data_IF_794739921945
#
_entry.id   IF_794739921945
#
_cell.length_a   1.000
_cell.length_b   1.000
_cell.length_c   1.000
_cell.angle_alpha   90.00
_cell.angle_beta   90.00
_cell.angle_gamma   90.00
#
_symmetry.space_group_name_H-M   'P 1'
#
loop_
_entity.id
_entity.type
_entity.pdbx_description
1 polymer ?
#
# COMPACT_ATOMS: atom_id res chain seq x y z
N UNK A 1 15.84 4.89 -4.69
CA UNK A 1 15.15 6.08 -3.90
C UNK A 1 13.90 5.58 -2.94
N UNK A 2 14.00 5.62 -1.66
CA UNK A 2 13.13 5.71 -0.94
C UNK A 2 11.77 6.28 -0.65
N UNK A 3 10.50 5.59 -0.57
CA UNK A 3 9.35 6.73 -0.85
C UNK A 3 8.33 6.26 0.70
N UNK A 4 8.03 7.38 1.17
CA UNK A 4 6.82 7.53 2.22
C UNK A 4 5.37 7.40 1.61
N UNK A 5 4.44 6.51 2.11
CA UNK A 5 3.16 6.61 2.08
C UNK A 5 2.39 6.75 2.83
N UNK A 6 1.91 7.74 3.51
CA UNK A 6 1.43 7.78 4.96
C UNK A 6 -0.03 7.11 4.59
N UNK A 7 -0.54 6.45 5.87
CA UNK A 7 -1.85 5.84 5.79
C UNK A 7 -2.71 6.55 6.02
N UNK A 8 -3.77 7.46 5.36
CA UNK A 8 -5.24 7.96 5.72
C UNK A 8 -5.81 7.14 7.06
N UNK A 9 -5.56 6.05 6.89
CA UNK A 9 -6.22 5.13 8.11
C UNK A 9 -6.09 5.44 9.58
N UNK A 10 -4.86 6.42 9.79
CA UNK A 10 -4.23 7.11 11.32
C UNK A 10 -4.62 8.27 10.83
N UNK A 11 -5.67 9.37 10.01
CA UNK A 11 -5.61 10.62 10.32
C UNK A 11 -6.69 10.70 11.09
N UNK A 12 -7.10 11.99 11.26
CA UNK A 12 -8.25 12.44 11.71
C UNK A 12 -9.54 12.65 10.50
N UNK A 13 -10.45 11.80 10.64
CA UNK A 13 -11.47 11.92 9.33
C UNK A 13 -12.54 12.88 9.35
N UNK A 14 -12.57 13.50 10.77
CA UNK A 14 -13.46 15.10 10.65
C UNK A 14 -12.35 15.98 9.54
N UNK A 15 -11.23 16.05 9.68
CA UNK A 15 -10.33 16.79 9.53
C UNK A 15 -9.00 16.00 8.64
N UNK A 16 -10.17 15.58 7.22
CA UNK A 16 -9.00 14.43 6.49
C UNK A 16 -8.18 15.56 5.51
N UNK A 17 -8.77 16.44 4.95
CA UNK A 17 -7.87 17.69 4.18
C UNK A 17 -6.76 17.86 4.59
N UNK A 18 -7.03 18.27 5.40
CA UNK A 18 -5.97 19.50 6.72
C UNK A 18 -4.95 17.85 7.03
N UNK A 19 -5.17 16.81 7.31
CA UNK A 19 -4.05 15.96 7.55
C UNK A 19 -3.38 15.34 6.19
N UNK A 20 -4.27 15.08 4.87
CA UNK A 20 -3.73 15.37 3.61
C UNK A 20 -2.90 16.14 3.14
N UNK A 21 -2.96 17.27 3.53
CA UNK A 21 -2.35 18.59 2.93
C UNK A 21 -0.99 18.41 4.09
N UNK A 22 -0.99 18.16 5.56
CA UNK A 22 0.63 18.26 5.74
C UNK A 22 0.95 17.20 5.85
N UNK A 23 0.81 16.12 5.34
CA UNK A 23 1.69 15.02 5.44
C UNK A 23 2.23 15.40 3.35
N UNK A 24 1.26 15.55 2.42
CA UNK A 24 1.77 16.29 1.45
C UNK A 24 2.75 17.09 1.56
N UNK A 25 2.69 18.39 2.57
CA UNK A 25 3.55 19.36 2.40
C UNK A 25 5.41 18.88 3.21
N UNK A 26 4.95 18.06 4.46
CA UNK A 26 5.74 17.49 5.18
C UNK A 26 6.81 16.16 4.15
N UNK A 27 6.52 16.40 2.92
CA UNK A 27 7.05 15.37 1.80
C UNK A 27 6.78 14.38 1.46
N UNK A 28 5.78 13.76 1.74
CA UNK A 28 5.17 12.57 1.42
C UNK A 28 4.92 12.22 -0.35
N UNK A 29 5.55 10.79 -0.86
CA UNK A 29 5.22 10.14 -2.00
C UNK A 29 3.70 9.92 -2.68
N UNK A 30 3.18 9.31 -1.94
CA UNK A 30 1.92 8.59 -1.92
C UNK A 30 1.17 9.17 -0.40
N UNK A 31 -0.44 8.98 -1.14
CA UNK A 31 -1.13 9.39 -0.21
C UNK A 31 -1.74 7.53 0.21
N UNK A 32 -1.57 7.07 1.12
CA UNK A 32 -2.11 5.36 1.36
C UNK A 32 -3.59 5.30 1.69
N UNK A 33 -4.41 4.84 0.69
CA UNK A 33 -6.15 4.50 1.13
C UNK A 33 -6.01 3.40 1.27
N UNK A 34 -6.56 3.15 2.45
CA UNK A 34 -6.96 1.77 3.02
C UNK A 34 -8.36 1.15 3.42
N UNK A 35 -8.84 0.34 2.18
CA UNK A 35 -9.98 0.44 1.79
C UNK A 35 -10.37 -1.27 2.14
N UNK A 36 -11.25 -1.20 2.72
CA UNK A 36 -11.71 -2.19 3.91
C UNK A 36 -13.44 -2.62 3.68
N UNK A 37 -13.66 -3.69 4.02
CA UNK A 37 -15.18 -4.03 3.37
C UNK A 37 -15.67 -4.91 4.69
N UNK A 38 -15.13 -5.47 5.73
CA UNK A 38 -15.71 -6.23 6.88
C UNK A 38 -16.19 -7.78 6.61
N UNK A 39 -15.19 -8.20 5.28
CA UNK A 39 -15.56 -9.23 4.71
C UNK A 39 -14.19 -9.98 4.39
N UNK A 40 -13.18 -9.97 4.16
CA UNK A 40 -11.83 -10.00 3.59
C UNK A 40 -10.97 -9.73 5.14
N UNK A 41 -11.59 -8.64 5.81
CA UNK A 41 -11.10 -8.42 7.05
C UNK A 41 -11.97 -8.21 7.71
N UNK A 42 -11.91 -8.35 9.27
CA UNK A 42 -12.90 -7.81 10.33
C UNK A 42 -13.24 -6.16 10.47
N UNK A 43 -13.21 -5.76 9.34
CA UNK A 43 -13.76 -3.82 9.98
C UNK A 43 -13.53 -3.82 8.27
N UNK A 44 -14.48 -2.59 8.69
CA UNK A 44 -15.07 -1.28 7.23
C UNK A 44 -14.20 -0.13 7.60
N UNK A 45 -13.62 0.10 6.25
CA UNK A 45 -12.71 1.85 6.69
C UNK A 45 -13.72 2.59 5.72
N UNK A 46 -13.70 2.68 4.61
CA UNK A 46 -13.85 4.02 3.48
C UNK A 46 -14.25 3.22 2.11
N UNK A 47 -14.65 3.58 1.18
CA UNK A 47 -14.90 3.59 -0.17
C UNK A 47 -15.15 3.84 -1.33
N UNK A 48 -15.37 3.83 -2.15
CA UNK A 48 -15.70 4.97 -3.49
C UNK A 48 -15.49 6.21 -3.48
N UNK A 49 -16.62 6.94 -2.61
CA UNK A 49 -16.86 8.40 -2.44
C UNK A 49 -15.89 9.16 -1.47
N UNK A 50 -15.38 8.37 -0.58
CA UNK A 50 -14.40 8.96 -0.12
C UNK A 50 -12.91 9.16 -0.95
N UNK A 51 -12.60 7.79 -1.38
CA UNK A 51 -11.43 7.75 -2.62
C UNK A 51 -11.36 8.63 -3.34
N UNK A 52 -12.89 9.36 -4.02
CA UNK A 52 -12.77 10.56 -5.19
C UNK A 52 -12.82 11.57 -4.65
N UNK A 53 -13.51 11.76 -3.18
CA UNK A 53 -13.47 12.80 -2.65
C UNK A 53 -11.42 13.52 -2.35
N UNK A 54 -10.97 12.45 -1.81
CA UNK A 54 -9.46 12.55 -1.39
C UNK A 54 -8.82 12.85 -2.57
N UNK A 55 -9.00 12.30 -3.86
CA UNK A 55 -8.34 12.30 -5.13
C UNK A 55 -8.61 14.03 -6.02
N UNK A 56 -9.86 14.56 -5.63
CA UNK A 56 -10.28 15.94 -5.89
C UNK A 56 -8.76 17.24 -5.18
N UNK A 57 -8.74 16.61 -3.97
CA UNK A 57 -7.34 17.17 -3.04
C UNK A 57 -6.22 16.89 -2.83
N UNK A 58 -5.94 15.70 -3.33
CA UNK A 58 -4.47 15.33 -3.21
C UNK A 58 -3.62 15.92 -3.86
N UNK A 59 -2.79 15.99 -3.73
CA UNK A 59 -1.50 16.52 -4.38
C UNK A 59 -0.59 15.14 -5.03
N UNK A 60 -0.29 14.30 -4.50
CA UNK A 60 0.37 13.49 -4.58
C UNK A 60 -0.44 12.04 -4.71
N UNK A 61 0.23 10.85 -5.65
CA UNK A 61 -0.68 10.02 -5.93
C UNK A 61 -1.43 9.15 -5.41
N UNK A 62 -2.30 8.74 -5.66
CA UNK A 62 -3.13 8.03 -4.20
C UNK A 62 -2.57 6.66 -4.65
N UNK A 63 -2.33 5.73 -3.65
CA UNK A 63 -1.87 4.57 -3.23
C UNK A 63 -3.15 3.77 -2.69
N UNK A 64 -3.92 3.18 -3.16
CA UNK A 64 -5.18 2.15 -3.17
C UNK A 64 -5.12 1.30 -3.03
N UNK A 65 -5.19 0.67 -1.81
CA UNK A 65 -5.12 -0.73 -0.79
C UNK A 65 -6.45 -1.44 -0.53
N UNK A 66 -6.78 -2.69 -1.87
CA UNK A 66 -8.18 -2.86 -1.48
C UNK A 66 -8.28 -4.08 -0.27
N UNK A 67 -8.65 -4.34 0.59
CA UNK A 67 -8.76 -5.28 1.23
C UNK A 67 -10.27 -5.43 1.69
N UNK A 68 -10.23 -6.21 0.50
CA UNK A 68 -12.21 -6.29 0.18
C UNK A 68 -11.87 -7.85 -0.73
N UNK A 69 -13.34 -8.63 -0.50
CA UNK A 69 -13.49 -9.71 -0.95
C UNK A 69 -14.26 -9.69 -2.88
N UNK A 70 -13.42 -10.34 -3.44
CA UNK A 70 -13.39 -10.39 -5.19
C UNK A 70 -12.97 -8.68 -5.35
N UNK A 71 -12.08 -8.05 -5.39
CA UNK A 71 -12.07 -6.74 -5.58
C UNK A 71 -11.83 -6.67 -7.31
N UNK A 72 -12.14 -7.45 -8.11
CA UNK A 72 -12.20 -7.49 -9.86
C UNK A 72 -13.70 -6.73 -10.01
N UNK A 73 -14.68 -7.01 -8.93
CA UNK A 73 -16.22 -6.52 -9.01
C UNK A 73 -15.74 -4.76 -9.32
N UNK A 74 -14.89 -3.88 -8.49
CA UNK A 74 -14.87 -2.46 -7.94
C UNK A 74 -13.29 -2.45 -8.71
N UNK A 75 -12.51 -2.86 -9.69
CA UNK A 75 -11.74 -2.38 -10.40
C UNK A 75 -12.06 -0.51 -11.01
N UNK A 76 -13.00 -0.67 -11.66
CA UNK A 76 -13.04 -0.01 -12.58
C UNK A 76 -13.42 1.41 -11.74
N UNK A 77 -14.75 1.11 -10.80
CA UNK A 77 -15.15 2.15 -9.97
C UNK A 77 -13.78 2.80 -8.88
N UNK A 78 -12.84 2.21 -8.63
CA UNK A 78 -11.44 2.84 -7.83
C UNK A 78 -10.97 3.36 -8.47
N UNK A 79 -10.26 2.67 -10.03
CA UNK A 79 -9.73 3.28 -11.32
C UNK A 79 -10.38 4.67 -11.59
N UNK A 80 -11.79 4.56 -11.61
CA UNK A 80 -12.50 6.18 -12.57
C UNK A 80 -12.36 7.36 -10.53
N UNK A 81 -12.52 6.79 -9.45
CA UNK A 81 -12.23 7.57 -8.34
C UNK A 81 -10.71 7.99 -8.45
N UNK A 82 -10.12 7.92 -9.07
CA UNK A 82 -8.26 8.53 -9.34
C UNK A 82 -7.09 8.09 -8.77
N UNK A 83 -7.58 6.14 -8.25
CA UNK A 83 -6.53 5.68 -7.88
C UNK A 83 -5.57 5.44 -8.64
N UNK A 84 -3.60 6.36 -8.15
CA UNK A 84 -3.22 6.01 -9.61
C UNK A 84 -1.99 4.58 -8.92
N UNK A 85 -2.27 3.54 -7.86
CA UNK A 85 -1.76 2.76 -7.83
C UNK A 85 -2.91 1.75 -7.26
N UNK A 86 -2.94 0.91 -7.94
CA UNK A 86 -4.34 -0.14 -7.35
C UNK A 86 -3.78 -1.41 -7.02
N UNK A 87 -3.89 -2.04 -5.53
CA UNK A 87 -3.65 -2.91 -5.21
C UNK A 87 -4.42 -3.71 -4.27
N UNK A 88 -4.83 -5.10 -5.42
CA UNK A 88 -5.58 -6.09 -4.61
C UNK A 88 -4.72 -7.27 -3.66
N UNK A 89 -5.03 -7.87 -2.97
CA UNK A 89 -4.50 -9.53 -2.02
C UNK A 89 -4.93 -10.50 -3.32
N UNK A 90 -4.19 -10.95 -3.52
CA UNK A 90 -4.10 -12.36 -4.20
C UNK A 90 -4.73 -13.65 -3.33
N UNK A 91 -4.72 -13.75 -1.80
CA UNK A 91 -5.99 -14.10 -1.20
C UNK A 91 -7.01 -13.80 -1.35
N UNK A 92 -7.44 -12.68 -1.57
CA UNK A 92 -9.15 -12.36 -1.89
C UNK A 92 -9.94 -12.50 -3.16
N UNK A 93 -9.42 -13.12 -3.78
CA UNK A 93 -9.69 -13.93 -5.27
C UNK A 93 -9.22 -14.83 -5.98
N UNK A 94 -9.97 -15.63 -6.70
CA UNK A 94 -9.15 -16.81 -7.78
C UNK A 94 -8.00 -15.98 -8.46
N UNK A 95 -7.10 -16.85 -8.72
CA UNK A 95 -6.00 -16.40 -9.12
C UNK A 95 -6.48 -16.00 -10.65
N UNK A 96 -7.13 -16.71 -11.72
CA UNK A 96 -7.97 -16.23 -12.92
C UNK A 96 -8.43 -15.10 -12.95
N UNK A 97 -9.19 -14.73 -11.64
CA UNK A 97 -10.04 -13.12 -11.42
C UNK A 97 -9.09 -11.72 -11.28
N UNK A 98 -8.18 -12.65 -10.12
CA UNK A 98 -6.91 -11.32 -9.61
C UNK A 98 -5.84 -11.52 -11.20
N UNK A 99 -5.38 -12.43 -12.16
CA UNK A 99 -4.89 -11.83 -13.44
C UNK A 99 -5.42 -10.81 -14.53
N UNK A 100 -7.22 -11.32 -14.40
CA UNK A 100 -7.95 -10.16 -15.17
C UNK A 100 -8.08 -8.74 -14.18
N UNK A 101 -7.80 -8.76 -12.99
CA UNK A 101 -8.16 -7.78 -12.47
C UNK A 101 -6.59 -6.53 -12.49
N UNK A 102 -5.82 -7.24 -12.40
CA UNK A 102 -4.27 -6.63 -12.55
C UNK A 102 -4.37 -6.04 -14.15
N UNK A 103 -4.63 -7.18 -15.39
CA UNK A 103 -4.97 -6.75 -16.30
C UNK A 103 -5.79 -5.08 -16.93
N UNK A 104 -7.05 -5.38 -16.17
CA UNK A 104 -8.22 -4.53 -16.08
C UNK A 104 -7.82 -2.95 -15.65
N UNK A 105 -7.10 -3.16 -14.62
CA UNK A 105 -6.22 -1.70 -14.01
C UNK A 105 -5.37 -1.20 -14.70
N UNK A 106 -4.61 -1.95 -15.73
CA UNK A 106 -3.33 -1.45 -16.26
C UNK A 106 -4.65 -0.84 -18.16
N UNK A 107 -5.64 -1.39 -18.25
CA UNK A 107 -6.30 -0.97 -19.25
C UNK A 107 -7.00 0.36 -19.42
N UNK A 108 -7.03 0.58 -17.62
CA UNK A 108 -7.66 1.97 -16.96
C UNK A 108 -6.54 2.76 -17.12
N UNK A 109 -5.52 2.66 -17.32
CA UNK A 109 -3.84 3.83 -17.21
C UNK A 109 -3.48 3.55 -15.62
N UNK A 110 -4.42 3.18 -14.99
CA UNK A 110 -3.69 2.95 -13.76
C UNK A 110 -2.45 1.63 -12.93
N UNK A 111 -1.63 1.64 -12.33
CA UNK A 111 -0.50 1.06 -11.93
C UNK A 111 -1.21 -0.30 -10.97
N UNK A 112 -0.93 -0.97 -11.54
CA UNK A 112 -1.49 -2.73 -11.36
C UNK A 112 -0.35 -3.27 -10.02
N UNK A 113 -1.42 -3.59 -8.90
CA UNK A 113 -0.58 -3.69 -8.02
C UNK A 113 -1.05 -5.11 -7.01
N UNK A 114 -0.53 -6.21 -6.48
CA UNK A 114 -0.53 -6.99 -5.61
C UNK A 114 -0.53 -6.90 -3.94
N UNK A 115 -1.10 -7.35 -3.21
CA UNK A 115 -0.57 -7.63 -1.98
C UNK A 115 -1.02 -9.05 -1.42
N UNK A 116 0.06 -9.14 -0.49
CA UNK A 116 0.16 -10.66 0.16
C UNK A 116 0.31 -10.65 1.94
N UNK A 117 -0.51 -11.46 2.16
CA UNK A 117 -0.78 -11.20 3.76
C UNK A 117 0.48 -12.19 4.67
N UNK A 118 0.92 -11.72 5.74
CA UNK A 118 1.75 -12.81 6.50
C UNK A 118 2.36 -14.01 6.08
N UNK A 119 0.60 -14.94 5.94
CA UNK A 119 0.84 -16.70 6.32
C UNK A 119 1.08 -16.80 4.89
N UNK A 120 1.08 -16.08 3.45
CA UNK A 120 1.09 -16.27 2.65
C UNK A 120 2.23 -16.37 1.79
N UNK A 121 2.73 -17.72 1.55
CA UNK A 121 4.08 -17.53 1.21
C UNK A 121 4.79 -16.90 -0.39
N UNK A 122 5.91 -16.85 -0.32
CA UNK A 122 6.23 -15.54 -1.06
C UNK A 122 6.54 -16.29 -2.76
N UNK A 123 6.48 -17.18 -3.23
CA UNK A 123 6.42 -17.78 -4.34
C UNK A 123 5.19 -17.60 -4.93
N UNK A 124 3.96 -17.34 -4.31
CA UNK A 124 2.64 -17.52 -4.55
C UNK A 124 2.43 -16.04 -4.96
N UNK A 125 3.03 -14.31 -4.58
CA UNK A 125 3.20 -13.45 -5.38
C UNK A 125 4.30 -13.68 -6.54
N UNK A 126 5.48 -14.52 -6.75
CA UNK A 126 6.52 -14.10 -7.63
C UNK A 126 5.90 -14.02 -8.88
N UNK A 127 4.92 -15.47 -8.84
CA UNK A 127 3.91 -15.42 -10.76
C UNK A 127 3.22 -14.26 -10.95
N UNK A 128 2.91 -13.49 -10.12
CA UNK A 128 2.08 -12.06 -10.35
C UNK A 128 3.04 -11.16 -10.67
N UNK A 129 4.51 -11.39 -10.58
CA UNK A 129 4.94 -10.24 -10.88
C UNK A 129 5.14 -9.21 -12.63
N UNK A 130 5.27 -10.52 -13.23
CA UNK A 130 5.36 -9.86 -15.17
C UNK A 130 3.94 -8.62 -15.09
N UNK A 131 2.67 -9.29 -13.94
CA UNK A 131 1.64 -8.17 -14.24
C UNK A 131 1.55 -7.08 -13.37
N UNK A 132 2.54 -6.71 -12.48
CA UNK A 132 2.46 -6.17 -11.82
C UNK A 132 3.52 -4.35 -11.94
N UNK A 133 3.24 -3.20 -11.77
CA UNK A 133 3.91 -2.40 -11.30
C UNK A 133 4.27 -1.96 -9.54
N UNK A 134 3.66 -2.69 -8.78
CA UNK A 134 4.01 -2.71 -7.46
C UNK A 134 3.60 -3.99 -7.11
N UNK A 135 4.48 -4.41 -5.76
CA UNK A 135 4.08 -5.30 -4.64
C UNK A 135 4.19 -4.96 -3.50
N UNK A 136 3.01 -5.20 -2.78
CA UNK A 136 2.95 -5.03 -1.27
C UNK A 136 3.24 -6.48 -0.68
N UNK A 137 4.08 -6.36 0.37
CA UNK A 137 4.22 -7.10 1.95
C UNK A 137 3.22 -7.00 3.10
N UNK A 138 2.85 -7.34 2.94
CA UNK A 138 2.07 -6.99 4.86
C UNK A 138 2.89 -7.43 6.10
N UNK A 139 3.27 -6.76 6.86
CA UNK A 139 3.89 -6.80 7.84
C UNK A 139 3.41 -6.47 9.06
N UNK A 140 2.49 -6.56 9.02
CA UNK A 140 1.12 -6.92 9.95
C UNK A 140 0.01 -7.78 9.40
N UNK A 141 -0.87 -8.39 10.32
CA UNK A 141 -2.36 -8.78 10.01
C UNK A 141 -3.26 -8.00 8.94
N UNK A 142 -3.74 -7.92 7.75
CA UNK A 142 -4.57 -6.85 7.43
C UNK A 142 -5.69 -6.63 8.05
N UNK A 143 -6.76 -4.99 8.36
CA UNK A 143 -7.47 -5.43 9.13
C UNK A 143 -7.39 -4.13 10.15
N UNK A 144 -6.40 -4.18 10.66
CA UNK A 144 -6.32 -2.71 11.67
C UNK A 144 -5.32 -1.96 12.01
N UNK A 145 -4.83 -0.83 11.90
CA UNK A 145 -3.79 0.55 12.18
C UNK A 145 -3.30 0.24 13.58
N UNK A 146 -1.89 0.34 13.55
CA UNK A 146 -1.23 0.47 15.04
C UNK A 146 -0.76 -0.89 15.79
N UNK A 147 -0.54 -2.17 15.17
CA UNK A 147 -0.21 -3.31 15.10
C UNK A 147 1.45 -3.14 15.48
N UNK A 148 2.00 -4.43 16.18
CA UNK A 148 3.11 -4.66 15.93
C UNK A 148 3.95 -5.12 15.12
N UNK A 149 5.22 -4.82 14.31
CA UNK A 149 5.75 -5.21 13.46
C UNK A 149 6.22 -6.38 12.96
N UNK A 150 5.77 -6.95 12.11
CA UNK A 150 6.48 -8.75 11.86
C UNK A 150 7.93 -8.83 11.30
N UNK A 151 8.99 -8.95 12.16
CA UNK A 151 10.29 -8.90 11.24
C UNK A 151 10.33 -10.56 10.53
N UNK A 152 9.69 -10.81 10.83
CA UNK A 152 9.34 -12.31 10.33
C UNK A 152 9.24 -12.23 8.87
N UNK A 153 8.53 -11.53 8.16
CA UNK A 153 8.26 -11.14 7.43
C UNK A 153 9.47 -10.59 6.23
N UNK A 154 10.60 -10.22 6.47
CA UNK A 154 11.65 -10.02 5.93
C UNK A 154 12.42 -10.89 4.79
N UNK A 155 12.24 -11.95 5.45
CA UNK A 155 12.77 -12.92 4.00
C UNK A 155 12.08 -13.15 2.93
N UNK A 156 10.93 -12.32 3.10
CA UNK A 156 9.96 -12.76 1.76
C UNK A 156 10.12 -11.16 0.79
N UNK A 157 10.74 -9.92 1.62
CA UNK A 157 10.46 -8.91 0.99
C UNK A 157 11.82 -8.76 0.30
N UNK A 158 12.96 -9.87 1.30
CA UNK A 158 14.44 -9.87 0.26
C UNK A 158 14.24 -10.56 -0.92
N UNK A 159 13.45 -12.03 -1.39
CA UNK A 159 12.98 -12.68 -2.14
C UNK A 159 12.39 -12.19 -3.12
N UNK A 160 11.50 -10.78 -2.71
CA UNK A 160 10.59 -10.33 -3.95
C UNK A 160 11.65 -8.99 -4.50
N UNK A 161 12.62 -8.75 -4.16
CA UNK A 161 13.37 -7.71 -4.02
C UNK A 161 14.73 -8.34 -4.79
N UNK A 162 14.73 -9.27 -4.80
CA UNK A 162 16.01 -10.24 -5.42
C UNK A 162 15.53 -10.77 -6.58
N UNK A 163 14.21 -10.74 -7.08
CA UNK A 163 13.45 -11.42 -8.33
C UNK A 163 12.87 -9.70 -9.00
N UNK A 164 12.64 -8.95 -7.97
CA UNK A 164 12.47 -7.71 -9.01
C UNK A 164 13.92 -6.84 -9.86
N UNK A 165 14.93 -7.21 -8.96
CA UNK A 165 15.96 -6.52 -9.37
C UNK A 165 16.89 -7.37 -10.37
N UNK A 166 16.46 -8.80 -10.44
CA UNK A 166 16.58 -9.27 -12.10
C UNK A 166 15.48 -9.71 -12.97
N UNK A 167 14.28 -9.46 -12.86
CA UNK A 167 13.72 -9.72 -13.59
C UNK A 167 12.50 -7.87 -14.14
N UNK A 168 12.25 -7.55 -12.92
CA UNK A 168 11.18 -6.62 -13.15
C UNK A 168 11.62 -5.52 -12.99
N UNK A 169 12.86 -4.51 -13.09
CA UNK A 169 13.54 -3.62 -12.00
C UNK A 169 12.50 -2.26 -12.02
N UNK A 170 11.51 -2.11 -12.89
CA UNK A 170 10.91 -1.03 -12.65
C UNK A 170 9.56 -1.22 -11.76
N UNK A 171 9.57 -2.35 -10.83
CA UNK A 171 8.45 -2.76 -9.86
C UNK A 171 8.98 -2.50 -8.58
N UNK A 172 8.04 -1.84 -8.36
CA UNK A 172 7.88 -1.06 -6.87
C UNK A 172 8.05 -1.70 -5.56
N UNK A 173 8.19 -2.07 -4.64
CA UNK A 173 8.43 -3.15 -3.66
C UNK A 173 7.87 -2.17 -2.07
N UNK A 174 6.97 -2.69 -1.76
CA UNK A 174 5.99 -1.73 -0.48
C UNK A 174 6.22 -2.54 0.61
N UNK A 175 5.69 -2.10 1.59
CA UNK A 175 5.87 -2.67 3.06
C UNK A 175 5.09 -1.57 4.02
N UNK A 176 3.42 -2.27 4.13
CA UNK A 176 2.51 -1.66 4.95
C UNK A 176 2.39 -2.83 6.40
N UNK A 177 2.25 -2.07 7.68
CA UNK A 177 2.15 -2.51 8.80
C UNK A 177 3.50 -2.00 10.21
N UNK A 178 3.04 -1.66 10.86
CA UNK A 178 3.91 -1.29 12.27
C UNK A 178 5.36 -0.51 11.72
N UNK A 179 5.20 0.10 10.59
CA UNK A 179 6.43 0.94 10.04
C UNK A 179 6.33 2.06 10.96
N UNK A 180 7.91 2.69 11.66
CA UNK A 180 8.50 3.29 12.37
C UNK A 180 9.91 4.04 12.16
N UNK A 181 10.73 4.85 12.57
CA UNK A 181 11.73 5.46 12.21
C UNK A 181 12.97 4.08 12.34
N UNK A 182 12.52 3.14 13.42
CA UNK A 182 13.48 1.82 13.41
C UNK A 182 13.25 0.65 13.00
N UNK A 183 12.10 0.18 12.33
CA UNK A 183 11.60 -0.57 11.90
C UNK A 183 11.57 -0.68 10.02
N UNK A 184 11.87 0.85 9.38
CA UNK A 184 11.72 1.50 8.46
C UNK A 184 12.96 1.01 8.16
N UNK A 185 14.11 1.03 8.81
CA UNK A 185 15.36 0.86 8.54
C UNK A 185 15.62 -1.05 8.01
N UNK A 186 14.93 -1.78 8.84
CA UNK A 186 14.87 -3.19 8.62
C UNK A 186 14.30 -3.48 7.64
N UNK A 187 13.31 -2.69 6.58
CA UNK A 187 12.36 -3.00 5.59
C UNK A 187 13.38 -2.44 4.63
N UNK A 188 13.99 -1.37 4.74
CA UNK A 188 14.93 -0.75 3.62
C UNK A 188 16.02 -1.69 3.37
N UNK A 189 16.70 -2.60 4.68
CA UNK A 189 18.10 -3.05 4.41
C UNK A 189 17.51 -4.60 3.76
N UNK A 190 15.86 -5.07 4.17
CA UNK A 190 15.97 -5.78 3.33
C UNK A 190 15.34 -5.94 1.94
N UNK A 191 15.22 -4.93 1.46
CA UNK A 191 14.73 -4.29 -0.35
C UNK A 191 13.68 -3.40 -0.36
N UNK A 192 12.71 -3.11 0.51
CA UNK A 192 11.79 -2.16 0.41
C UNK A 192 11.95 -0.98 0.05
N UNK A 193 11.24 -0.55 -0.68
CA UNK A 193 11.75 1.08 -1.33
C UNK A 193 10.74 2.24 -1.16
N UNK A 194 8.72 1.05 -0.99
CA UNK A 194 7.70 2.07 -0.49
C UNK A 194 7.78 1.92 0.94
N UNK A 195 7.47 2.81 1.42
CA UNK A 195 7.37 2.37 3.46
C UNK A 195 5.73 2.81 3.42
N UNK A 196 4.87 2.18 4.12
CA UNK A 196 3.60 3.02 4.11
C UNK A 196 3.84 3.24 5.91
N UNK A 197 3.44 4.21 6.42
CA UNK A 197 3.61 4.84 7.70
C UNK A 197 2.17 5.44 8.00
N UNK A 198 1.85 4.81 8.64
CA UNK A 198 0.38 5.00 9.83
C UNK A 198 0.64 5.96 10.91
N UNK A 199 0.06 5.43 11.81
CA UNK A 199 0.42 6.04 13.64
C UNK A 199 1.37 6.79 13.90
N UNK A 200 2.65 6.03 13.51
CA UNK A 200 3.63 6.57 13.92
C UNK A 200 4.04 7.83 13.44
N UNK A 201 3.64 8.14 12.21
CA UNK A 201 4.09 9.53 11.29
C UNK A 201 2.89 10.23 12.15
N UNK A 202 1.92 10.22 11.89
CA UNK A 202 0.34 11.34 12.36
C UNK A 202 0.47 11.35 13.47
N UNK A 203 1.31 10.45 14.16
CA UNK A 203 1.48 10.99 16.00
C UNK A 203 2.99 11.80 16.11
N UNK A 204 3.81 11.84 14.95
CA UNK A 204 5.30 12.24 15.09
C UNK A 204 5.09 13.69 15.72
N UNK A 205 6.17 14.49 16.52
CA UNK A 205 6.11 16.21 17.08
C UNK A 205 6.23 16.31 15.45
N UNK A 206 7.00 16.31 14.49
CA UNK A 206 7.61 16.67 13.25
C UNK A 206 7.66 15.73 12.16
N UNK A 207 6.09 16.04 11.44
CA UNK A 207 6.30 14.79 10.49
C UNK A 207 7.25 15.08 9.39
N UNK A 208 7.52 16.15 9.16
CA UNK A 208 8.45 16.54 8.10
C UNK A 208 9.87 15.81 8.30
N UNK A 209 10.31 16.21 9.54
CA UNK A 209 11.49 14.97 9.74
C UNK A 209 11.80 13.60 10.01
N UNK A 210 9.97 12.98 10.37
CA UNK A 210 10.00 12.18 10.14
C UNK A 210 10.01 11.28 8.92
N UNK A 211 9.51 11.85 7.99
CA UNK A 211 9.60 11.27 6.51
C UNK A 211 11.09 11.57 5.90
N UNK A 212 12.21 12.54 6.59
CA UNK A 212 13.33 12.53 6.13
C UNK A 212 14.40 11.65 6.07
N UNK A 213 13.61 11.44 8.02
CA UNK A 213 14.34 10.02 8.33
C UNK A 213 14.38 8.39 7.67
N UNK A 214 13.24 8.73 7.51
CA UNK A 214 13.25 7.37 6.62
C UNK A 214 13.80 7.16 5.35
N UNK A 215 13.61 8.33 4.79
CA UNK A 215 14.68 8.42 3.60
C UNK A 215 15.68 8.69 3.70
N UNK A 216 16.59 8.82 4.62
CA UNK A 216 17.55 8.66 4.74
C UNK A 216 18.29 7.56 4.90
#
# INVERSE_FOLDING_TARGET
MIKVAPSILSADFVNLERDIQHVTDAGADYIHVDVMDGLFVPNITIGIPVTDAIARIARRPLDVHLMIDRPIRYVDAFCKAGASVLTIHIEADTEQNNLTALKKIRENGVRAAISIKPKTPVDQALKYLPYCDLVLVMTVEPGFGGQSFMADMMPKVQALRAAIDRDFPSCELEVDGGVNLETAKICVEAGANVLVAGSALFKAPDTAAFIRAIKE
#
